data_IF_797061874641
#
_entry.id   IF_797061874641
#
_cell.length_a   1.000
_cell.length_b   1.000
_cell.length_c   1.000
_cell.angle_alpha   90.00
_cell.angle_beta   90.00
_cell.angle_gamma   90.00
#
_symmetry.space_group_name_H-M   'P 1'
#
loop_
_entity.id
_entity.type
_entity.pdbx_description
1 polymer ?
#
# COMPACT_ATOMS: atom_id res chain seq x y z
N UNK A 1 -12.17 6.45 -5.23
CA UNK A 1 -11.46 5.67 -4.68
C UNK A 1 -9.63 6.29 -5.08
N UNK A 2 -9.66 6.54 -3.52
CA UNK A 2 -7.82 6.93 -3.40
C UNK A 2 -6.90 5.93 -3.56
N UNK A 3 -6.29 5.37 -4.41
CA UNK A 3 -5.99 4.03 -4.55
C UNK A 3 -3.98 4.59 -4.61
N UNK A 4 -4.16 6.54 -4.23
CA UNK A 4 -3.07 6.77 -4.08
C UNK A 4 -1.80 6.27 -3.01
N UNK A 5 -2.27 5.77 -1.89
CA UNK A 5 -1.98 5.53 -0.48
C UNK A 5 -0.77 4.17 -0.63
N UNK A 6 -1.38 3.12 -1.20
CA UNK A 6 -0.51 1.70 -1.38
C UNK A 6 0.47 2.20 -2.28
N UNK A 7 0.71 3.24 -3.52
CA UNK A 7 1.63 3.12 -4.50
C UNK A 7 2.52 4.34 -4.05
N UNK A 8 2.57 4.93 -2.42
CA UNK A 8 3.17 5.98 -2.40
C UNK A 8 3.92 5.37 -1.36
N UNK A 9 3.25 4.22 -0.53
CA UNK A 9 4.05 3.22 0.34
C UNK A 9 4.50 2.34 -0.40
N UNK A 10 4.53 2.26 -1.44
CA UNK A 10 5.63 0.81 -2.26
C UNK A 10 6.97 2.07 -2.90
N UNK A 11 6.33 3.32 -3.03
CA UNK A 11 7.51 3.83 -3.77
C UNK A 11 8.58 4.22 -2.79
N UNK A 12 8.26 4.59 -1.30
CA UNK A 12 9.27 4.38 -0.14
C UNK A 12 9.71 3.40 0.21
N UNK A 13 9.63 2.07 -0.49
CA UNK A 13 10.09 0.96 0.00
C UNK A 13 10.83 0.58 -1.30
N UNK A 14 10.68 1.19 -2.21
CA UNK A 14 11.75 1.20 -3.31
C UNK A 14 13.11 1.86 -3.11
N UNK A 15 12.71 3.31 -2.83
CA UNK A 15 13.88 4.28 -1.95
C UNK A 15 14.39 3.83 -0.72
N UNK A 16 13.80 2.60 0.33
CA UNK A 16 14.44 1.99 1.15
C UNK A 16 15.51 1.14 0.68
N UNK A 17 15.05 -0.05 -0.42
CA UNK A 17 15.76 -0.92 -0.66
C UNK A 17 17.19 -0.37 -1.72
N UNK A 18 17.08 0.99 -2.12
CA UNK A 18 18.27 1.49 -2.41
C UNK A 18 18.89 1.91 -1.80
N UNK A 19 18.57 2.27 -0.66
CA UNK A 19 19.96 2.63 0.67
C UNK A 19 20.20 1.88 1.52
N UNK A 20 19.49 0.60 1.02
CA UNK A 20 19.94 -0.57 1.37
C UNK A 20 19.71 -0.81 3.48
N UNK A 21 18.65 -0.34 3.63
CA UNK A 21 18.18 -0.08 4.85
C UNK A 21 17.19 -1.08 5.10
N UNK A 22 17.49 -2.48 5.32
CA UNK A 22 17.17 -3.56 5.16
C UNK A 22 15.93 -4.07 6.50
N UNK A 23 15.90 -3.38 7.65
CA UNK A 23 15.11 -3.29 8.47
C UNK A 23 14.06 -2.67 8.30
N UNK A 24 14.12 -1.22 7.67
CA UNK A 24 13.37 -0.45 7.33
C UNK A 24 12.99 -0.90 6.51
N UNK A 25 13.16 -1.28 5.55
CA UNK A 25 12.27 -2.14 4.49
C UNK A 25 11.09 -3.00 4.58
N UNK A 26 11.69 -3.79 5.31
CA UNK A 26 10.75 -4.80 6.03
C UNK A 26 10.04 -4.21 6.50
N UNK A 27 9.72 -3.63 7.75
CA UNK A 27 8.67 -2.77 8.33
C UNK A 27 8.14 -1.98 7.97
N UNK A 28 8.43 -1.19 6.53
CA UNK A 28 7.49 -0.79 5.27
C UNK A 28 6.37 -1.50 4.75
N UNK A 29 7.23 -2.72 4.52
CA UNK A 29 6.95 -3.92 3.54
C UNK A 29 5.36 -4.53 4.32
N UNK A 30 5.99 -4.58 5.82
CA UNK A 30 4.64 -5.09 6.45
C UNK A 30 3.71 -4.52 6.74
N UNK A 31 3.75 -3.25 6.77
CA UNK A 31 3.01 -1.83 7.31
C UNK A 31 2.08 -1.58 5.94
N UNK A 32 2.76 -2.05 4.46
CA UNK A 32 1.67 -2.20 3.17
C UNK A 32 1.22 -3.42 3.27
N UNK A 33 1.53 -3.96 3.37
CA UNK A 33 0.76 -5.73 3.40
C UNK A 33 -0.17 -5.35 4.48
N UNK A 34 -0.65 -4.42 6.23
CA UNK A 34 -2.07 -4.24 6.79
C UNK A 34 -2.85 -3.35 6.15
N UNK A 35 -1.56 -2.24 5.25
CA UNK A 35 -2.76 -0.86 5.04
C UNK A 35 -3.52 -1.76 3.54
N UNK A 36 -3.10 -2.63 2.92
CA UNK A 36 -3.30 -3.05 1.97
C UNK A 36 -4.77 -4.06 2.22
N UNK A 37 -4.54 -5.07 3.25
CA UNK A 37 -5.93 -5.77 3.83
C UNK A 37 -6.58 -4.57 4.07
N UNK A 38 -6.50 -3.94 5.02
CA UNK A 38 -7.59 -3.11 5.45
C UNK A 38 -8.26 -1.97 4.38
N UNK A 39 -7.50 -1.58 3.05
CA UNK A 39 -7.93 -0.92 2.40
C UNK A 39 -9.09 -1.78 1.08
N UNK A 40 -8.49 -2.89 1.15
CA UNK A 40 -9.66 -3.87 0.53
C UNK A 40 -10.61 -4.34 2.02
N UNK A 41 -10.50 -4.16 3.07
CA UNK A 41 -12.41 -5.14 3.61
C UNK A 41 -12.70 -3.22 3.67
N UNK A 42 -12.14 -2.01 3.69
CA UNK A 42 -13.22 -1.00 3.47
C UNK A 42 -13.65 -0.90 2.12
N UNK A 43 -12.68 -1.05 1.14
CA UNK A 43 -13.40 -0.59 0.10
C UNK A 43 -14.08 -1.69 -0.97
N UNK A 44 -13.83 -2.99 -0.44
CA UNK A 44 -14.40 -4.35 -1.28
C UNK A 44 -15.61 -4.19 -1.21
N UNK A 45 -16.29 -3.68 0.04
CA UNK A 45 -17.76 -3.06 0.08
C UNK A 45 -18.18 -2.07 -0.84
N UNK A 46 -17.78 -1.11 -1.23
CA UNK A 46 -18.03 0.29 -1.97
C UNK A 46 -18.31 -0.30 -3.34
N UNK A 47 -19.72 0.13 -3.35
CA UNK A 47 -20.32 -0.43 -4.49
C UNK A 47 -19.32 -0.13 -6.05
N UNK A 48 -18.74 -0.60 -6.58
CA UNK A 48 -17.77 -0.48 -7.73
C UNK A 48 -19.10 -0.05 -8.94
N UNK A 49 -18.70 1.88 -8.71
CA UNK A 49 -19.39 2.89 -9.41
C UNK A 49 -18.91 2.60 -11.03
N UNK A 50 -19.10 1.02 -11.62
CA UNK A 50 -18.90 0.91 -13.02
C UNK A 50 -20.23 1.85 -13.24
N UNK A 51 -19.81 3.25 -13.66
CA UNK A 51 -20.53 3.97 -14.69
C UNK A 51 -20.11 3.53 -15.69
N UNK A 52 -21.15 2.14 -16.39
CA UNK A 52 -21.41 1.86 -18.09
C UNK A 52 -22.35 2.96 -18.22
#
# INVERSE_FOLDING_TARGET
MYMFLPFLIALVIIISVITRKKKLTYSLWFALLIITVFWFQYHATDALNLSF
#
